data_IF_518308394971
#
_entry.id   IF_518308394971
#
_cell.length_a   1.000
_cell.length_b   1.000
_cell.length_c   1.000
_cell.angle_alpha   90.00
_cell.angle_beta   90.00
_cell.angle_gamma   90.00
#
_symmetry.space_group_name_H-M   'P 1'
#
loop_
_entity.id
_entity.type
_entity.pdbx_description
1 polymer ?
#
# COMPACT_ATOMS: atom_id res chain seq x y z
N UNK A 1 6.18 -14.08 18.22
CA UNK A 1 5.38 -15.35 17.59
C UNK A 1 5.16 -15.97 19.01
N UNK A 2 6.29 -16.99 19.49
CA UNK A 2 6.21 -18.73 20.12
C UNK A 2 5.85 -17.80 21.45
N UNK A 3 6.41 -16.91 22.48
CA UNK A 3 6.21 -16.57 23.76
C UNK A 3 4.44 -15.96 24.27
N UNK A 4 3.99 -15.21 23.24
CA UNK A 4 2.28 -14.96 22.67
C UNK A 4 1.51 -16.37 22.63
N UNK A 5 2.19 -16.97 21.85
CA UNK A 5 1.39 -18.11 21.37
C UNK A 5 1.85 -19.60 22.58
N UNK A 6 3.04 -19.87 23.58
CA UNK A 6 2.73 -20.90 24.74
C UNK A 6 1.71 -19.98 25.70
N UNK A 7 2.00 -18.80 25.90
CA UNK A 7 1.38 -18.21 26.97
C UNK A 7 -0.38 -17.93 26.57
N UNK A 8 -1.41 -17.78 25.74
CA UNK A 8 -2.49 -18.01 24.96
C UNK A 8 -2.92 -19.50 24.69
N UNK A 9 -1.90 -20.08 24.11
CA UNK A 9 -2.63 -21.41 23.54
C UNK A 9 -2.46 -22.73 24.84
N UNK A 10 -1.20 -22.67 25.39
CA UNK A 10 -0.82 -23.57 26.61
C UNK A 10 -0.91 -23.26 27.89
N UNK A 11 -1.42 -21.89 28.34
CA UNK A 11 -0.90 -21.18 29.10
C UNK A 11 0.03 -20.98 29.81
N UNK A 12 0.88 -21.48 29.30
CA UNK A 12 2.69 -21.01 29.93
C UNK A 12 3.29 -19.93 29.63
N UNK A 13 3.60 -19.33 31.08
CA UNK A 13 3.80 -18.03 30.80
C UNK A 13 5.46 -17.86 30.90
N UNK A 14 5.91 -18.16 29.82
CA UNK A 14 7.29 -18.16 29.65
C UNK A 14 8.17 -16.74 29.61
N UNK A 15 7.44 -15.49 30.15
CA UNK A 15 8.10 -14.16 30.49
C UNK A 15 8.95 -14.32 31.94
N UNK A 16 8.98 -15.14 32.97
CA UNK A 16 9.07 -15.19 34.24
C UNK A 16 10.30 -16.14 33.83
N UNK A 17 11.03 -16.96 32.85
CA UNK A 17 12.23 -17.88 32.96
C UNK A 17 13.33 -16.55 32.68
N UNK A 18 14.07 -16.20 33.03
CA UNK A 18 15.62 -15.36 32.15
C UNK A 18 16.44 -16.14 31.86
N UNK A 19 16.77 -17.56 32.45
CA UNK A 19 17.41 -18.34 31.32
C UNK A 19 17.25 -19.06 30.38
N UNK A 20 15.87 -19.41 30.07
CA UNK A 20 15.67 -20.20 29.38
C UNK A 20 15.13 -18.61 28.15
N UNK A 21 14.82 -17.76 28.47
CA UNK A 21 14.74 -16.71 27.38
C UNK A 21 16.24 -16.74 26.88
N UNK A 22 17.07 -16.45 27.36
CA UNK A 22 18.91 -16.22 26.89
C UNK A 22 18.93 -17.52 26.33
N UNK A 23 18.88 -18.82 26.76
CA UNK A 23 18.88 -20.19 25.65
C UNK A 23 18.21 -19.81 24.57
N UNK A 24 16.87 -18.96 24.72
CA UNK A 24 16.01 -19.21 23.58
C UNK A 24 17.04 -18.28 22.13
N UNK A 25 17.33 -16.81 23.07
CA UNK A 25 18.10 -15.59 22.19
C UNK A 25 19.15 -16.34 21.44
N UNK A 26 20.14 -17.06 22.24
CA UNK A 26 21.06 -17.75 21.44
C UNK A 26 20.89 -18.45 21.04
N UNK A 27 19.94 -19.42 20.46
CA UNK A 27 19.22 -20.26 19.48
C UNK A 27 18.84 -19.60 17.81
N UNK A 28 18.58 -18.65 18.44
CA UNK A 28 18.09 -17.68 17.16
C UNK A 28 19.03 -16.45 16.79
N UNK A 29 20.38 -16.93 17.41
CA UNK A 29 21.72 -16.15 16.43
C UNK A 29 22.07 -16.70 15.29
N UNK A 30 21.82 -15.59 14.46
CA UNK A 30 22.36 -15.92 12.76
C UNK A 30 21.07 -16.13 12.11
N UNK A 31 20.11 -16.32 12.68
CA UNK A 31 18.49 -17.09 12.03
C UNK A 31 18.22 -15.31 11.09
N UNK A 32 18.37 -15.48 9.93
CA UNK A 32 17.62 -14.39 8.83
C UNK A 32 16.18 -15.22 9.05
N UNK A 33 15.47 -14.29 8.62
CA UNK A 33 13.82 -14.31 8.54
C UNK A 33 13.77 -14.73 6.92
N UNK A 34 12.79 -15.39 6.59
CA UNK A 34 13.16 -16.22 5.23
C UNK A 34 12.32 -14.32 4.18
N UNK A 35 12.89 -13.82 3.65
CA UNK A 35 12.47 -12.77 3.40
C UNK A 35 11.57 -12.87 2.15
N UNK A 36 10.75 -12.52 1.87
CA UNK A 36 9.59 -12.08 0.60
C UNK A 36 10.57 -11.92 -0.87
N UNK A 37 9.96 -12.57 -1.68
CA UNK A 37 10.75 -12.10 -2.96
C UNK A 37 10.51 -10.54 -3.45
N UNK A 38 11.45 -9.42 -3.50
CA UNK A 38 10.74 -8.00 -3.66
C UNK A 38 10.77 -8.07 -5.04
N UNK A 39 10.63 -6.70 -5.67
CA UNK A 39 10.14 -6.63 -7.05
C UNK A 39 11.61 -5.62 -7.25
N UNK A 40 12.39 -5.88 -8.46
CA UNK A 40 13.16 -4.51 -8.85
C UNK A 40 12.71 -3.75 -9.45
N UNK A 41 13.35 -2.30 -10.08
CA UNK A 41 12.97 -1.69 -10.79
C UNK A 41 12.27 -2.20 -12.32
N UNK A 42 13.28 -2.85 -12.78
CA UNK A 42 13.16 -3.20 -14.15
C UNK A 42 11.78 -3.64 -14.25
N UNK A 43 11.48 -4.71 -13.06
CA UNK A 43 10.03 -5.38 -13.04
C UNK A 43 8.71 -5.00 -12.80
N UNK A 44 9.14 -3.60 -12.33
CA UNK A 44 7.96 -2.58 -12.24
C UNK A 44 7.94 -1.99 -13.18
N UNK A 45 8.60 -1.61 -14.02
CA UNK A 45 8.70 -0.71 -15.47
C UNK A 45 8.05 -1.80 -16.19
N UNK A 46 8.46 -2.76 -16.38
CA UNK A 46 7.74 -3.72 -17.61
C UNK A 46 6.49 -3.79 -16.81
N UNK A 47 5.71 -4.24 -15.92
CA UNK A 47 4.61 -4.00 -15.72
C UNK A 47 3.77 -2.74 -15.93
N UNK A 48 4.22 -1.96 -15.65
CA UNK A 48 3.58 -0.37 -16.07
C UNK A 48 3.51 -0.41 -17.27
N UNK A 49 4.70 -0.92 -18.39
CA UNK A 49 4.90 -1.05 -19.80
C UNK A 49 3.81 -1.66 -20.53
N UNK A 50 3.88 -3.11 -20.09
CA UNK A 50 3.12 -4.31 -20.69
C UNK A 50 1.91 -4.50 -20.43
N UNK A 51 1.74 -4.31 -19.35
CA UNK A 51 -0.08 -4.27 -18.85
C UNK A 51 -0.93 -3.37 -19.56
N UNK A 52 -2.06 -3.97 -19.70
CA UNK A 52 -3.22 -3.57 -20.34
C UNK A 52 -3.52 -2.29 -19.68
N UNK A 53 -3.70 -0.62 -19.84
CA UNK A 53 -4.58 0.17 -19.02
C UNK A 53 -6.19 -0.50 -18.28
N UNK A 54 -6.71 -1.62 -19.42
CA UNK A 54 -8.13 -1.38 -19.33
C UNK A 54 -8.52 -2.59 -18.66
N UNK A 55 -7.43 -3.46 -17.90
CA UNK A 55 -8.07 -4.49 -17.03
C UNK A 55 -7.28 -4.21 -15.66
N UNK A 56 -5.61 -3.57 -15.81
CA UNK A 56 -5.36 -3.47 -14.56
C UNK A 56 -4.53 -2.02 -14.27
N UNK A 57 -5.57 -1.36 -14.41
CA UNK A 57 -5.62 0.43 -14.13
C UNK A 57 -5.64 0.68 -12.49
N UNK A 58 -5.94 -0.15 -11.88
CA UNK A 58 -6.18 -0.35 -10.15
C UNK A 58 -4.86 -0.71 -9.75
N UNK A 59 -4.59 -1.60 -10.00
CA UNK A 59 -2.69 -2.12 -9.58
C UNK A 59 -1.61 -0.99 -9.85
N UNK A 60 -1.80 -0.48 -11.07
CA UNK A 60 -0.57 0.60 -11.94
C UNK A 60 -0.97 1.35 -10.21
N UNK A 61 -2.29 2.00 -10.46
CA UNK A 61 -2.36 3.78 -9.63
C UNK A 61 -1.98 2.98 -8.25
N UNK A 62 -1.98 2.32 -7.60
CA UNK A 62 -1.78 1.21 -6.18
C UNK A 62 -0.32 1.38 -6.25
N UNK A 63 0.44 0.64 -6.96
CA UNK A 63 1.78 0.53 -7.44
C UNK A 63 2.43 2.08 -7.49
N UNK A 64 2.15 2.41 -8.15
CA UNK A 64 2.59 4.29 -8.15
C UNK A 64 2.28 5.30 -7.07
N UNK A 65 1.08 5.22 -6.56
CA UNK A 65 1.03 5.77 -5.09
C UNK A 65 1.76 5.05 -3.60
N UNK A 66 1.91 3.84 -3.96
CA UNK A 66 2.95 2.67 -3.01
C UNK A 66 4.31 3.13 -3.42
N UNK A 67 4.89 3.35 -4.09
CA UNK A 67 6.22 3.35 -5.02
C UNK A 67 6.70 4.96 -4.03
N UNK A 68 5.96 6.05 -4.73
CA UNK A 68 6.18 7.28 -4.72
C UNK A 68 6.19 7.82 -3.46
N UNK A 69 5.10 7.11 -2.53
CA UNK A 69 4.57 7.82 -1.46
C UNK A 69 5.10 6.87 0.19
N UNK A 70 5.29 5.81 -0.31
CA UNK A 70 5.61 4.62 0.47
C UNK A 70 4.52 4.07 1.87
N UNK A 71 3.48 4.24 0.97
CA UNK A 71 2.10 4.45 1.73
C UNK A 71 1.63 2.41 1.88
N UNK A 72 1.27 2.67 2.92
CA UNK A 72 0.47 1.10 3.37
C UNK A 72 -0.79 1.26 3.00
N UNK A 73 -1.22 -0.22 2.99
CA UNK A 73 -2.66 -0.55 2.24
C UNK A 73 -3.86 -0.20 3.18
N UNK A 74 -3.20 0.31 4.47
CA UNK A 74 -4.35 0.83 5.54
C UNK A 74 -4.32 2.74 5.16
N UNK A 75 -3.52 3.13 4.79
CA UNK A 75 -3.28 4.07 4.52
C UNK A 75 -3.79 4.82 2.90
N UNK A 76 -3.51 3.62 1.89
CA UNK A 76 -4.69 4.37 0.96
C UNK A 76 -5.98 3.94 0.94
N UNK A 77 -6.26 3.13 1.68
CA UNK A 77 -7.76 2.70 1.89
C UNK A 77 -8.36 3.70 2.18
N UNK A 78 -7.92 4.48 3.53
CA UNK A 78 -8.52 5.54 3.99
C UNK A 78 -8.62 7.09 3.02
N UNK A 79 -7.86 7.31 2.13
CA UNK A 79 -7.49 8.38 1.47
C UNK A 79 -8.43 8.87 0.85
N UNK A 80 -8.83 10.08 0.88
CA UNK A 80 -10.08 10.50 0.09
C UNK A 80 -9.88 11.69 -1.50
N UNK A 81 -10.98 12.10 -1.56
CA UNK A 81 -10.64 12.45 -2.85
C UNK A 81 -9.99 13.99 -2.72
N UNK A 82 -10.51 14.55 -1.62
CA UNK A 82 -9.58 15.76 -1.32
C UNK A 82 -8.66 15.81 -0.70
N UNK A 83 -8.49 14.73 -0.53
CA UNK A 83 -6.24 15.00 -0.32
C UNK A 83 -5.55 14.17 -1.32
N UNK A 84 -6.53 14.22 -2.85
CA UNK A 84 -5.60 14.09 -3.85
C UNK A 84 -5.93 15.01 -5.07
N UNK A 85 -4.60 15.75 -5.30
CA UNK A 85 -4.91 17.17 -5.67
C UNK A 85 -3.84 17.35 -7.02
N UNK A 86 -5.12 17.46 -7.84
CA UNK A 86 -3.86 17.61 -9.61
C UNK A 86 -3.87 19.21 -9.77
N UNK A 87 -2.30 19.50 -9.51
CA UNK A 87 -2.01 21.05 -9.98
C UNK A 87 -0.40 20.92 -11.13
N UNK A 88 -0.94 20.31 -12.04
CA UNK A 88 -0.12 19.54 -12.83
C UNK A 88 0.91 18.32 -12.51
N UNK A 89 1.53 18.65 -11.47
CA UNK A 89 1.87 17.36 -10.85
C UNK A 89 0.63 16.63 -9.26
N UNK A 90 0.53 15.93 -9.25
CA UNK A 90 -0.57 14.62 -8.48
C UNK A 90 0.70 15.18 -6.98
N UNK A 91 -0.33 15.89 -5.78
CA UNK A 91 -0.03 16.03 -4.51
C UNK A 91 -0.77 15.17 -4.30
N UNK A 92 -0.41 14.16 -3.28
CA UNK A 92 -1.43 13.35 -1.96
C UNK A 92 -0.87 13.84 -0.99
N UNK A 93 -2.10 14.25 0.13
CA UNK A 93 -1.80 14.38 1.76
C UNK A 93 -1.96 13.02 2.29
N UNK A 94 -1.53 12.99 2.90
CA UNK A 94 -1.94 11.21 3.80
C UNK A 94 -1.68 11.83 4.99
N UNK A 95 -2.95 11.61 5.58
CA UNK A 95 -2.96 11.55 6.79
C UNK A 95 -2.22 9.93 7.94
N UNK A 96 -1.08 10.49 8.59
CA UNK A 96 -0.31 8.83 9.82
C UNK A 96 -1.81 9.36 10.94
N UNK A 97 -2.15 7.90 10.76
CA UNK A 97 -3.20 7.64 11.94
C UNK A 97 -2.64 7.17 12.98
N UNK A 98 -1.07 7.01 13.07
CA UNK A 98 -0.60 6.85 14.68
C UNK A 98 0.24 7.90 14.91
N UNK A 99 0.54 8.85 14.51
CA UNK A 99 1.78 9.89 15.09
C UNK A 99 0.53 10.84 14.75
N UNK A 100 -0.14 11.35 13.70
CA UNK A 100 -1.23 12.21 13.57
C UNK A 100 -0.20 13.30 12.62
N UNK A 101 0.97 13.07 12.08
CA UNK A 101 1.87 14.04 11.54
C UNK A 101 1.59 13.41 10.27
N UNK A 102 0.70 14.48 9.26
CA UNK A 102 0.31 14.37 8.07
C UNK A 102 1.74 14.32 7.36
N UNK A 103 2.02 13.60 5.99
CA UNK A 103 2.62 13.46 5.15
C UNK A 103 2.38 13.84 3.71
N UNK A 104 2.97 14.99 2.72
CA UNK A 104 2.22 14.83 1.75
C UNK A 104 3.45 14.44 0.96
N UNK A 105 3.16 13.81 -0.24
CA UNK A 105 3.93 13.72 -1.39
C UNK A 105 4.05 13.67 -3.03
N UNK A 106 4.30 14.20 -3.85
CA UNK A 106 4.19 14.37 -4.86
C UNK A 106 4.06 13.00 -5.98
N UNK A 107 3.62 12.66 -6.52
CA UNK A 107 3.84 12.16 -7.79
C UNK A 107 3.93 13.18 -9.48
N UNK A 108 5.31 12.79 -9.91
CA UNK A 108 5.40 13.55 -10.73
C UNK A 108 5.96 13.21 -12.38
N UNK A 109 5.30 13.46 -13.34
CA UNK A 109 5.46 12.63 -14.67
C UNK A 109 7.05 12.55 -14.93
N UNK A 110 7.69 11.05 -15.43
CA UNK A 110 8.31 11.49 -16.81
C UNK A 110 8.14 11.20 -18.03
N UNK A 111 8.85 11.65 -18.70
CA UNK A 111 8.70 12.26 -19.79
C UNK A 111 9.39 10.50 -20.63
N UNK A 112 9.86 9.77 -20.10
CA UNK A 112 10.96 8.57 -20.83
C UNK A 112 10.21 7.04 -21.02
N UNK A 113 8.68 7.37 -20.83
CA UNK A 113 7.51 6.29 -21.08
C UNK A 113 6.75 6.49 -20.28
N UNK A 114 6.00 6.35 -19.77
CA UNK A 114 4.81 5.98 -18.60
C UNK A 114 5.25 7.50 -17.78
N UNK A 115 4.07 8.12 -17.96
CA UNK A 115 3.76 9.04 -17.19
C UNK A 115 2.78 8.95 -15.92
N UNK A 116 3.44 8.84 -14.24
CA UNK A 116 2.38 8.03 -13.37
C UNK A 116 1.19 8.98 -13.10
N UNK A 117 1.35 10.41 -13.28
CA UNK A 117 0.12 11.20 -13.21
C UNK A 117 -1.12 10.97 -14.57
N UNK A 118 -0.57 10.95 -15.61
CA UNK A 118 -1.67 10.36 -16.52
C UNK A 118 -2.54 8.99 -16.34
N UNK A 119 -1.84 8.02 -15.31
CA UNK A 119 -2.66 6.95 -14.99
C UNK A 119 -3.51 7.22 -13.84
N UNK A 120 -3.09 8.25 -13.09
CA UNK A 120 -3.65 8.44 -11.63
C UNK A 120 -5.07 9.70 -12.33
N UNK A 121 -4.95 10.48 -13.33
CA UNK A 121 -6.06 11.14 -14.27
C UNK A 121 -6.79 10.74 -14.83
N UNK A 122 -6.23 9.27 -15.48
CA UNK A 122 -7.09 8.45 -16.63
C UNK A 122 -8.25 8.02 -14.91
N UNK A 123 -7.73 7.06 -13.84
CA UNK A 123 -8.42 6.11 -12.74
C UNK A 123 -9.25 7.18 -12.28
N UNK A 124 -9.38 8.50 -12.01
CA UNK A 124 -9.96 9.59 -11.33
C UNK A 124 -10.78 10.07 -12.41
N UNK A 125 -11.07 10.27 -13.97
CA UNK A 125 -11.79 10.25 -14.75
C UNK A 125 -12.99 9.41 -14.83
N UNK A 126 -12.68 8.19 -14.55
CA UNK A 126 -13.19 6.80 -14.80
C UNK A 126 -14.27 6.64 -13.33
N UNK A 127 -13.66 7.28 -12.11
CA UNK A 127 -14.40 7.14 -11.12
C UNK A 127 -15.41 8.06 -10.85
N UNK A 128 -16.55 7.59 -10.68
CA UNK A 128 -18.05 8.12 -10.31
C UNK A 128 -18.34 9.10 -9.56
N UNK A 129 -18.23 10.44 -9.76
CA UNK A 129 -18.59 11.39 -8.64
C UNK A 129 -19.42 11.37 -7.70
N UNK A 130 -21.26 10.30 -7.81
CA UNK A 130 -21.66 10.36 -7.41
C UNK A 130 -21.70 9.48 -5.97
N UNK A 131 -20.96 9.38 -5.19
CA UNK A 131 -20.49 8.30 -4.92
C UNK A 131 -21.09 8.48 -3.02
N UNK A 132 -21.89 7.95 -2.17
CA UNK A 132 -22.26 7.77 -1.44
C UNK A 132 -20.99 8.81 -0.50
N UNK A 133 -19.75 8.04 -0.71
CA UNK A 133 -18.46 8.20 0.27
C UNK A 133 -17.68 8.96 -0.54
N UNK A 134 -16.66 9.66 0.50
CA UNK A 134 -15.72 10.60 -0.21
C UNK A 134 -14.62 9.60 -0.05
N UNK A 135 -14.11 8.42 -0.35
CA UNK A 135 -13.22 7.95 -0.63
C UNK A 135 -12.27 7.35 -1.91
N UNK A 136 -11.18 7.89 -1.80
CA UNK A 136 -10.85 8.02 -3.53
C UNK A 136 -10.84 6.44 -3.99
N UNK A 137 -10.41 5.28 -3.21
CA UNK A 137 -10.22 4.50 -4.32
C UNK A 137 -11.55 3.40 -3.77
N UNK A 138 -12.09 3.18 -4.75
CA UNK A 138 -13.24 2.82 -5.54
C UNK A 138 -12.80 1.06 -6.23
N UNK A 139 -14.11 0.19 -5.79
CA UNK A 139 -13.76 -0.76 -6.80
C UNK A 139 -13.92 -0.62 -7.84
N UNK A 140 -12.67 -1.86 -9.02
CA UNK A 140 -12.71 -1.44 -10.32
C UNK A 140 -12.77 -2.40 -11.04
N UNK A 141 -13.83 -2.87 -11.75
CA UNK A 141 -13.50 -4.07 -12.09
C UNK A 141 -13.69 -3.78 -14.30
N UNK A 142 -13.31 -4.83 -14.92
CA UNK A 142 -13.47 -4.85 -16.14
C UNK A 142 -13.72 -3.12 -16.99
N UNK A 143 -12.31 -2.60 -16.78
CA UNK A 143 -12.18 -0.91 -17.25
C UNK A 143 -13.22 0.35 -16.55
N UNK A 144 -13.93 -0.60 -15.33
CA UNK A 144 -14.80 0.49 -14.39
C UNK A 144 -15.21 0.70 -13.61
N UNK A 145 -15.41 1.36 -12.32
CA UNK A 145 -15.09 1.63 -11.35
C UNK A 145 -16.96 1.54 -10.91
N UNK A 146 -16.39 1.09 -9.61
CA UNK A 146 -18.13 0.84 -9.06
C UNK A 146 -18.04 1.50 -7.71
N UNK A 147 -19.71 1.87 -7.19
CA UNK A 147 -19.82 2.38 -6.09
C UNK A 147 -19.52 2.02 -4.86
N UNK A 148 -18.80 0.64 -4.83
CA UNK A 148 -18.54 -0.08 -3.86
C UNK A 148 -16.97 0.45 -3.45
N UNK A 149 -17.10 -0.05 -1.77
CA UNK A 149 -15.21 0.61 -1.52
C UNK A 149 -14.54 -1.01 -1.96
N UNK A 150 -13.55 -0.80 -2.06
CA UNK A 150 -11.88 -1.70 -2.10
C UNK A 150 -11.96 -2.68 -1.02
N UNK A 151 -11.96 -3.80 -1.41
CA UNK A 151 -11.77 -4.68 0.64
C UNK A 151 -10.15 -4.53 0.59
N UNK A 152 -9.94 -4.98 2.07
CA UNK A 152 -8.31 -4.71 2.48
C UNK A 152 -8.49 -5.99 2.40
N UNK A 153 -7.21 -6.70 1.97
CA UNK A 153 -7.03 -8.30 2.01
C UNK A 153 -5.64 -8.31 3.09
#
# INVERSE_FOLDING_TARGET
MLKKTLLVREKIDIFRYSSLICILKNKTKGYKPRQSLVFETEDVMKFWRETSNDECLFEKIISIMGIFGTCRSCELHILTIDDVKDRGDVMVNRRDTKTNVNRNFGIIGDENGINPVDIVRKYRALRLQHVAHNFFFVNYRNGKCTEQLIGIN
#
